data_IF_804878555553
#
_entry.id   IF_804878555553
#
_cell.length_a   1.000
_cell.length_b   1.000
_cell.length_c   1.000
_cell.angle_alpha   90.00
_cell.angle_beta   90.00
_cell.angle_gamma   90.00
#
_symmetry.space_group_name_H-M   'P 1'
#
loop_
_entity.id
_entity.type
_entity.pdbx_description
1 polymer ?
#
# COMPACT_ATOMS: atom_id res chain seq x y z
N UNK A 1 2.34 5.55 -12.27
CA UNK A 1 2.60 5.47 -10.93
C UNK A 1 3.22 6.75 -10.99
N UNK A 2 2.08 7.79 -10.83
CA UNK A 2 1.96 8.75 -10.75
C UNK A 2 1.25 9.23 -8.98
N UNK A 3 2.38 10.12 -8.17
CA UNK A 3 1.81 9.93 -6.70
C UNK A 3 3.28 10.20 -5.61
N UNK A 4 3.81 9.37 -5.71
CA UNK A 4 4.78 9.16 -5.04
C UNK A 4 5.68 10.42 -4.57
N UNK A 5 5.77 11.01 -5.80
CA UNK A 5 7.15 12.15 -5.73
C UNK A 5 6.63 13.61 -4.86
N UNK A 6 5.36 13.79 -4.69
CA UNK A 6 4.38 14.58 -3.97
C UNK A 6 3.52 14.27 -2.66
N UNK A 7 3.42 13.02 -2.53
CA UNK A 7 2.56 12.69 -1.63
C UNK A 7 3.09 12.45 0.24
N UNK A 8 4.25 12.28 -0.12
CA UNK A 8 5.22 11.68 1.12
C UNK A 8 5.82 12.76 1.98
N UNK A 9 5.63 13.30 3.59
CA UNK A 9 6.19 14.04 4.18
C UNK A 9 7.48 13.61 4.96
N UNK A 10 8.79 13.04 4.29
CA UNK A 10 9.88 12.52 5.11
C UNK A 10 9.95 12.82 6.77
N UNK A 11 9.56 13.87 6.78
CA UNK A 11 9.82 14.34 8.15
C UNK A 11 8.78 14.02 9.17
N UNK A 12 7.89 14.06 8.94
CA UNK A 12 6.28 13.43 9.73
C UNK A 12 6.03 11.86 9.63
N UNK A 13 6.83 11.45 8.06
CA UNK A 13 6.39 9.95 7.62
C UNK A 13 4.90 9.88 7.14
N UNK A 14 4.09 10.94 6.93
CA UNK A 14 2.87 11.46 6.89
C UNK A 14 2.34 10.93 5.08
N UNK A 15 2.14 10.44 4.23
CA UNK A 15 1.69 10.37 2.94
C UNK A 15 0.35 10.07 2.35
N UNK A 16 -0.20 10.62 1.62
CA UNK A 16 -1.33 10.37 0.52
C UNK A 16 -1.11 10.01 -1.04
N UNK A 17 -1.41 9.00 -0.91
CA UNK A 17 -1.44 8.11 -2.61
C UNK A 17 -2.51 7.60 -3.37
N UNK A 18 -2.56 8.23 -3.96
CA UNK A 18 -3.68 7.26 -5.25
C UNK A 18 -3.06 5.82 -5.84
N UNK A 19 -4.18 5.02 -5.30
CA UNK A 19 -4.11 3.59 -5.47
C UNK A 19 -4.96 3.09 -6.29
N UNK A 20 -4.66 2.19 -7.00
CA UNK A 20 -5.67 1.04 -8.05
C UNK A 20 -6.04 -0.53 -7.77
N UNK A 21 -6.40 -1.35 -7.40
CA UNK A 21 -6.06 -2.15 -7.43
C UNK A 21 -7.67 -3.60 -7.40
N UNK A 22 -8.13 -4.28 -6.21
CA UNK A 22 -8.91 -5.45 -6.63
C UNK A 22 -9.45 -5.47 -5.12
N UNK A 23 -10.90 -5.60 -5.44
CA UNK A 23 -11.32 -6.24 -3.84
C UNK A 23 -10.95 -7.41 -3.73
N UNK A 24 -10.40 -7.91 -2.22
CA UNK A 24 -11.05 -9.35 -1.79
C UNK A 24 -11.90 -9.52 -0.80
N UNK A 25 -12.84 -10.37 -1.41
CA UNK A 25 -14.21 -10.85 -0.61
C UNK A 25 -14.05 -12.37 -0.74
N UNK A 26 -14.15 -12.95 0.41
CA UNK A 26 -13.94 -14.16 0.97
C UNK A 26 -13.28 -15.08 0.28
N UNK A 27 -11.67 -14.59 0.75
CA UNK A 27 -10.42 -14.78 0.03
C UNK A 27 -10.34 -14.80 -1.83
N UNK A 28 -11.65 -14.39 -2.34
CA UNK A 28 -11.43 -14.15 -3.85
C UNK A 28 -11.22 -13.07 -4.26
N UNK A 29 -10.53 -12.20 -5.09
CA UNK A 29 -10.58 -11.36 -6.15
C UNK A 29 -11.85 -10.89 -6.57
N UNK A 30 -12.36 -9.85 -6.43
CA UNK A 30 -13.70 -9.31 -6.42
C UNK A 30 -13.26 -8.48 -8.00
N UNK A 31 -14.11 -7.29 -7.15
CA UNK A 31 -14.31 -5.98 -8.68
C UNK A 31 -13.22 -4.89 -8.55
N UNK A 32 -12.79 -4.28 -9.59
CA UNK A 32 -11.70 -3.29 -9.41
C UNK A 32 -12.27 -1.95 -8.70
N UNK A 33 -10.93 -1.61 -7.97
CA UNK A 33 -10.95 -0.23 -7.49
C UNK A 33 -10.14 0.89 -8.47
N UNK A 34 -10.41 1.88 -8.73
CA UNK A 34 -9.89 3.23 -9.17
C UNK A 34 -10.24 3.98 -8.56
N UNK A 35 -9.22 4.90 -8.73
CA UNK A 35 -9.13 6.42 -8.24
C UNK A 35 -9.00 6.66 -6.84
N UNK A 36 -8.47 5.89 -6.09
CA UNK A 36 -9.04 5.84 -4.56
C UNK A 36 -7.42 6.42 -3.92
N UNK A 37 -7.68 7.17 -3.12
CA UNK A 37 -6.65 7.55 -1.89
C UNK A 37 -6.47 6.80 -0.73
N UNK A 38 -5.25 6.37 -0.82
CA UNK A 38 -4.38 5.75 0.83
C UNK A 38 -4.12 6.87 1.88
N UNK A 39 -4.24 7.31 2.61
CA UNK A 39 -3.74 8.45 3.61
C UNK A 39 -2.82 7.41 4.48
N UNK A 40 -1.85 7.33 5.24
CA UNK A 40 -1.32 7.18 6.80
C UNK A 40 0.10 7.49 7.05
N UNK A 41 0.68 6.85 7.39
CA UNK A 41 2.02 7.59 7.63
C UNK A 41 3.01 5.84 7.55
N UNK A 42 4.19 6.38 6.98
CA UNK A 42 5.28 5.02 6.87
C UNK A 42 4.95 4.47 8.18
N UNK A 43 5.45 4.89 9.16
CA UNK A 43 5.52 3.95 10.84
C UNK A 43 3.72 3.33 11.09
N UNK A 44 2.69 3.59 10.96
CA UNK A 44 1.70 2.84 10.74
C UNK A 44 1.70 1.92 9.79
N UNK A 45 2.14 1.80 8.92
CA UNK A 45 1.82 1.27 7.68
C UNK A 45 2.93 -0.19 8.34
N UNK A 46 4.03 0.14 8.48
CA UNK A 46 5.16 -1.21 8.90
C UNK A 46 5.00 -1.32 10.40
N UNK A 47 4.13 -1.07 11.26
CA UNK A 47 3.59 -1.50 12.41
C UNK A 47 2.58 -2.28 12.41
N UNK A 48 1.50 -1.98 11.09
CA UNK A 48 0.38 -2.64 11.25
C UNK A 48 0.42 -3.56 10.09
N UNK A 49 1.62 -4.16 9.75
CA UNK A 49 1.82 -5.86 8.80
C UNK A 49 1.30 -6.74 9.45
N UNK A 50 1.03 -7.52 9.08
CA UNK A 50 0.03 -8.84 9.47
C UNK A 50 -0.12 -10.02 9.18
N UNK A 51 0.93 -9.59 7.79
CA UNK A 51 1.46 -10.91 7.13
C UNK A 51 2.31 -10.62 6.45
N UNK A 52 3.39 -11.46 5.65
CA UNK A 52 4.27 -11.31 5.19
C UNK A 52 4.41 -12.23 3.90
N UNK A 53 4.57 -12.29 2.71
CA UNK A 53 4.45 -13.29 1.45
C UNK A 53 5.71 -13.62 1.46
N UNK A 54 5.63 -15.29 0.80
CA UNK A 54 6.98 -15.49 0.65
C UNK A 54 7.33 -15.29 -0.90
N UNK A 55 7.14 -14.59 -1.50
CA UNK A 55 7.29 -14.02 -2.75
C UNK A 55 8.23 -13.15 -3.19
N UNK A 56 9.21 -13.07 -2.31
CA UNK A 56 10.08 -12.16 -2.50
C UNK A 56 10.91 -11.67 -3.71
N UNK A 57 10.80 -10.66 -3.90
CA UNK A 57 11.80 -10.65 -5.49
C UNK A 57 12.42 -8.71 -5.48
N UNK A 58 13.18 -9.72 -5.97
CA UNK A 58 14.67 -8.47 -5.74
C UNK A 58 14.78 -7.37 -7.26
N UNK A 59 14.32 -6.23 -6.72
CA UNK A 59 14.14 -5.10 -7.67
C UNK A 59 15.68 -4.17 -8.15
N UNK A 60 15.55 -3.85 -8.74
CA UNK A 60 16.32 -2.93 -9.64
C UNK A 60 17.11 -2.01 -8.54
N UNK A 61 18.40 -1.69 -8.24
CA UNK A 61 19.09 -1.29 -7.20
C UNK A 61 19.33 -2.00 -5.83
N UNK A 62 18.56 -3.31 -6.12
CA UNK A 62 19.18 -4.28 -5.06
C UNK A 62 18.33 -4.11 -3.81
N UNK A 63 16.88 -3.54 -3.74
CA UNK A 63 16.17 -3.75 -2.97
C UNK A 63 15.14 -4.98 -3.08
N UNK A 64 14.71 -5.53 -2.06
CA UNK A 64 14.02 -7.04 -1.93
C UNK A 64 12.55 -6.11 -1.42
N UNK A 65 11.67 -6.71 -2.03
CA UNK A 65 10.02 -6.83 -2.21
C UNK A 65 9.26 -7.71 -1.78
N UNK A 66 8.04 -7.96 -1.04
CA UNK A 66 7.24 -9.08 -0.34
C UNK A 66 6.42 -8.63 -0.60
N UNK A 67 4.86 -9.41 -1.14
CA UNK A 67 3.45 -9.16 -1.11
C UNK A 67 3.20 -8.77 0.73
N UNK A 68 2.76 -7.96 1.05
CA UNK A 68 2.19 -7.60 2.51
C UNK A 68 0.95 -7.33 2.56
N UNK A 69 0.28 -7.92 3.86
CA UNK A 69 -0.85 -7.82 4.30
C UNK A 69 -0.54 -6.56 5.73
N UNK A 70 -1.51 -5.35 5.73
CA UNK A 70 -1.95 -4.22 6.25
C UNK A 70 -3.07 -4.07 6.58
N UNK A 71 -2.62 -3.92 7.93
CA UNK A 71 -4.66 -4.09 9.04
C UNK A 71 -4.81 -2.12 8.60
N UNK A 72 -5.84 -1.59 9.60
CA UNK A 72 -6.08 -0.44 9.52
C UNK A 72 -5.69 0.95 8.72
N UNK A 73 -5.59 0.37 7.43
CA UNK A 73 -5.35 1.38 6.25
C UNK A 73 -7.07 1.87 5.86
N UNK A 74 -6.62 3.11 5.80
CA UNK A 74 -7.86 4.10 5.23
C UNK A 74 -7.88 4.45 4.29
N UNK A 75 -8.69 4.22 3.77
CA UNK A 75 -9.18 3.93 1.97
C UNK A 75 -10.30 5.53 1.69
N UNK A 76 -9.90 6.31 1.09
CA UNK A 76 -11.09 6.96 0.33
C UNK A 76 -11.25 7.18 -0.82
N UNK A 77 -12.91 7.25 -1.24
CA UNK A 77 -12.94 6.95 -2.72
C UNK A 77 -13.62 6.04 -3.20
N UNK A 78 -14.33 5.52 -3.86
CA UNK A 78 -15.01 4.24 -4.27
C UNK A 78 -16.14 4.76 -5.53
#
# INVERSE_FOLDING_TARGET
>A
MSGLHSGVNAISGDFSVGVEGLMIRNGALAEPIREATLGSTIQRLLTDIVAVGSDLEWLPGGYGAATLVIDGVTLSGA
#
